data_IF_691232632056
#
_entry.id   IF_691232632056
#
_cell.length_a   1.000
_cell.length_b   1.000
_cell.length_c   1.000
_cell.angle_alpha   90.00
_cell.angle_beta   90.00
_cell.angle_gamma   90.00
#
_symmetry.space_group_name_H-M   'P 1'
#
loop_
_entity.id
_entity.type
_entity.pdbx_description
1 polymer ?
#
# COMPACT_ATOMS: atom_id res chain seq x y z
N UNK A 1 -4.56 -1.23 -41.62
CA UNK A 1 -4.83 -1.69 -39.95
C UNK A 1 -4.79 -1.55 -38.84
N UNK A 2 -5.79 -1.26 -38.37
CA UNK A 2 -5.19 -0.69 -36.53
C UNK A 2 -5.43 -1.84 -35.80
N UNK A 3 -4.69 -2.43 -35.09
CA UNK A 3 -4.43 -2.99 -33.97
C UNK A 3 -5.24 -2.16 -33.22
N UNK A 4 -6.25 -2.88 -32.51
CA UNK A 4 -7.10 -2.39 -31.52
C UNK A 4 -6.01 -3.43 -30.38
N UNK A 5 -5.37 -2.54 -29.95
CA UNK A 5 -4.70 -3.85 -28.41
C UNK A 5 -6.17 -3.51 -27.37
N UNK A 6 -6.79 -4.88 -27.76
CA UNK A 6 -8.03 -5.47 -26.56
C UNK A 6 -7.10 -5.11 -25.43
N UNK A 7 -7.47 -3.91 -24.29
CA UNK A 7 -7.06 -4.31 -23.24
C UNK A 7 -8.10 -5.08 -22.25
N UNK A 8 -7.77 -6.04 -21.10
CA UNK A 8 -8.35 -6.82 -20.28
C UNK A 8 -8.79 -6.23 -19.47
N UNK A 9 -10.24 -5.75 -19.44
CA UNK A 9 -10.70 -5.15 -17.88
C UNK A 9 -11.18 -5.54 -16.57
N UNK A 10 -10.37 -6.91 -16.69
CA UNK A 10 -10.45 -8.20 -16.10
C UNK A 10 -10.32 -7.73 -14.38
N UNK A 11 -11.69 -7.79 -13.54
CA UNK A 11 -11.07 -7.23 -11.88
C UNK A 11 -11.23 -8.60 -11.15
N UNK A 12 -10.45 -8.92 -10.12
CA UNK A 12 -10.35 -9.75 -9.54
C UNK A 12 -10.30 -9.48 -7.71
N UNK A 13 -11.24 -9.47 -6.60
CA UNK A 13 -11.20 -9.41 -5.98
C UNK A 13 -11.27 -10.55 -4.64
N UNK A 14 -10.25 -9.86 -3.86
CA UNK A 14 -9.95 -10.89 -3.02
C UNK A 14 -10.47 -10.18 -1.32
N UNK A 15 -11.08 -10.99 -0.25
CA UNK A 15 -11.06 -10.66 1.18
C UNK A 15 -10.13 -11.13 1.76
N UNK A 16 -9.36 -10.82 2.89
CA UNK A 16 -8.18 -11.01 3.54
C UNK A 16 -8.62 -10.54 5.56
N UNK A 17 -8.66 -11.25 5.85
CA UNK A 17 -8.81 -10.69 7.34
C UNK A 17 -7.39 -10.36 7.95
N UNK A 18 -7.14 -9.02 8.24
CA UNK A 18 -6.15 -8.34 8.43
C UNK A 18 -6.37 -7.39 9.91
N UNK A 19 -5.58 -7.42 10.69
CA UNK A 19 -5.48 -6.79 11.93
C UNK A 19 -4.32 -5.88 12.35
N UNK A 20 -3.60 -5.85 11.32
CA UNK A 20 -2.31 -4.89 11.31
C UNK A 20 -2.06 -4.18 10.04
N UNK A 21 -2.37 -3.12 9.70
CA UNK A 21 -2.27 -2.18 9.13
C UNK A 21 -0.49 -2.15 8.82
N UNK A 22 0.15 -2.13 7.59
CA UNK A 22 1.87 -2.00 7.73
C UNK A 22 2.03 -1.03 6.50
N UNK A 23 2.70 0.36 6.96
CA UNK A 23 2.23 1.46 6.09
C UNK A 23 4.10 2.20 6.05
N UNK A 24 4.22 2.40 4.53
CA UNK A 24 5.63 3.02 4.61
C UNK A 24 5.75 4.32 5.19
N UNK A 25 6.85 4.05 6.25
CA UNK A 25 6.62 5.70 6.86
C UNK A 25 7.43 6.77 5.66
N UNK A 26 7.82 6.51 4.79
CA UNK A 26 8.07 7.93 3.62
C UNK A 26 9.28 7.64 3.18
N UNK A 27 9.47 8.68 2.26
CA UNK A 27 11.18 8.80 1.72
C UNK A 27 12.13 8.59 2.41
N UNK A 28 12.93 7.94 2.73
CA UNK A 28 14.03 7.49 3.36
C UNK A 28 15.25 8.88 3.08
N UNK A 29 15.19 8.81 1.92
CA UNK A 29 15.67 9.98 1.56
C UNK A 29 15.85 11.04 2.02
N UNK A 30 14.42 11.78 1.95
CA UNK A 30 13.78 13.11 2.71
C UNK A 30 13.97 13.00 4.53
N UNK A 31 14.60 12.92 5.18
CA UNK A 31 14.92 12.84 6.97
C UNK A 31 13.64 13.79 7.64
N UNK A 32 13.26 14.80 6.60
CA UNK A 32 12.35 16.42 7.20
C UNK A 32 11.25 15.85 6.09
N UNK A 33 10.59 15.29 5.97
CA UNK A 33 9.13 14.14 5.56
C UNK A 33 8.78 14.36 6.56
N UNK A 34 7.86 15.33 7.43
CA UNK A 34 6.86 15.05 8.52
C UNK A 34 6.03 14.03 7.46
N UNK A 35 5.33 12.97 7.90
CA UNK A 35 4.50 12.74 7.07
C UNK A 35 3.61 11.97 8.52
N UNK A 36 2.21 12.62 8.53
CA UNK A 36 0.97 12.23 9.36
C UNK A 36 0.38 10.98 9.06
N UNK A 37 0.25 10.49 10.58
CA UNK A 37 -0.17 8.91 10.39
C UNK A 37 -1.46 8.72 9.40
N UNK A 38 -2.43 9.41 9.40
CA UNK A 38 -3.80 9.71 8.28
C UNK A 38 -3.20 9.81 6.64
N UNK A 39 -2.21 10.59 6.01
CA UNK A 39 -1.40 10.49 4.84
C UNK A 39 -0.99 8.97 4.55
N UNK A 40 -0.32 8.07 5.72
CA UNK A 40 0.59 7.05 5.51
C UNK A 40 -0.64 5.76 5.56
N UNK A 41 -1.72 5.92 6.16
CA UNK A 41 -3.17 5.14 6.14
C UNK A 41 -3.68 5.47 4.43
N UNK A 42 -3.53 7.10 4.23
CA UNK A 42 -4.22 7.54 2.50
C UNK A 42 -3.25 6.60 1.70
N UNK A 43 -2.31 7.01 2.00
CA UNK A 43 -1.21 6.19 1.20
C UNK A 43 -1.38 4.85 0.90
N UNK A 44 -1.39 3.86 1.75
CA UNK A 44 -1.45 2.39 1.77
C UNK A 44 -3.10 2.44 0.94
N UNK A 45 -3.97 2.80 1.17
CA UNK A 45 -5.46 2.84 0.21
C UNK A 45 -5.43 3.42 -0.97
N UNK A 46 -3.99 3.93 -1.36
CA UNK A 46 -4.02 4.24 -2.90
C UNK A 46 -3.92 3.48 -3.51
N UNK A 47 -4.63 3.10 -5.18
CA UNK A 47 -4.18 1.71 -5.61
C UNK A 47 -2.92 2.06 -6.52
N UNK A 48 -1.90 1.12 -6.29
CA UNK A 48 -0.24 0.90 -6.64
C UNK A 48 -0.41 0.10 -8.09
N UNK A 49 0.04 0.93 -9.55
CA UNK A 49 0.54 -0.14 -10.32
C UNK A 49 1.26 -1.64 -10.01
N UNK A 50 1.17 -2.54 -10.53
CA UNK A 50 1.50 -4.06 -10.43
C UNK A 50 1.61 -4.71 -11.00
N UNK A 51 2.55 -5.86 -11.63
CA UNK A 51 2.91 -6.71 -12.55
C UNK A 51 1.80 -8.06 -12.53
N UNK A 52 0.97 -8.64 -12.88
CA UNK A 52 0.43 -9.92 -13.01
C UNK A 52 0.10 -10.06 -14.41
N UNK A 53 -0.36 -11.28 -13.53
CA UNK A 53 -0.86 -12.64 -14.48
C UNK A 53 -2.47 -12.50 -14.64
N UNK A 54 -3.13 -11.93 -15.26
CA UNK A 54 -4.61 -12.22 -15.45
C UNK A 54 -5.17 -13.49 -15.34
N UNK A 55 -5.83 -13.99 -14.23
CA UNK A 55 -6.70 -15.35 -14.49
C UNK A 55 -7.89 -15.67 -15.86
N UNK A 56 -8.59 -14.48 -16.27
CA UNK A 56 -9.07 -14.32 -17.40
C UNK A 56 -8.71 -14.87 -18.81
N UNK A 57 -7.76 -13.61 -18.95
CA UNK A 57 -6.80 -13.42 -20.29
C UNK A 57 -5.40 -14.43 -19.73
N UNK A 58 -5.19 -15.18 -19.36
CA UNK A 58 -3.66 -15.90 -18.69
C UNK A 58 -2.39 -15.09 -19.42
N UNK A 59 -2.74 -13.55 -19.44
CA UNK A 59 -1.41 -13.16 -19.61
C UNK A 59 -0.95 -12.31 -18.90
N UNK A 60 0.50 -12.21 -18.93
CA UNK A 60 1.44 -11.08 -17.63
C UNK A 60 0.95 -9.77 -18.64
N UNK A 61 0.98 -8.44 -17.71
CA UNK A 61 1.03 -7.10 -17.80
C UNK A 61 0.69 -6.49 -16.63
N UNK A 62 0.86 -5.19 -16.70
CA UNK A 62 0.51 -4.13 -15.88
C UNK A 62 -0.95 -4.02 -15.62
N UNK A 63 -0.78 -3.90 -14.03
CA UNK A 63 -2.27 -4.06 -13.69
C UNK A 63 -2.29 -2.95 -12.81
N UNK A 64 -3.78 -2.64 -12.27
CA UNK A 64 -3.99 -1.84 -10.82
C UNK A 64 -4.12 -2.35 -9.77
N UNK A 65 -3.71 -2.30 -8.49
CA UNK A 65 -4.51 -3.14 -7.42
C UNK A 65 -4.58 -1.84 -6.24
N UNK A 66 -5.64 -2.28 -5.44
CA UNK A 66 -6.02 -1.42 -4.58
C UNK A 66 -6.04 -2.12 -3.23
N UNK A 67 -6.16 -1.70 -2.07
CA UNK A 67 -6.43 -2.47 -0.51
C UNK A 67 -8.10 -0.97 0.10
N UNK A 68 -8.75 -1.77 -0.25
CA UNK A 68 -9.87 -1.36 0.59
C UNK A 68 -10.77 -1.76 2.36
N UNK A 69 -10.77 -1.09 3.06
CA UNK A 69 -11.15 -1.58 4.37
C UNK A 69 -12.59 -1.47 4.33
N UNK A 70 -13.01 -3.06 4.12
CA UNK A 70 -14.26 -3.53 4.15
C UNK A 70 -15.00 -3.84 5.58
N UNK A 71 -13.76 -3.88 6.72
CA UNK A 71 -14.66 -3.67 8.58
C UNK A 71 -13.19 -3.45 8.95
N UNK A 72 -13.45 -2.26 9.57
CA UNK A 72 -12.63 -1.87 11.20
C UNK A 72 -12.47 -2.82 11.79
N UNK A 73 -11.58 -3.50 12.73
CA UNK A 73 -11.59 -4.19 13.87
C UNK A 73 -12.20 -3.04 15.06
N UNK A 74 -12.51 -4.04 16.54
CA UNK A 74 -12.44 -3.06 17.59
C UNK A 74 -11.15 -2.39 17.67
N UNK A 75 -9.60 -2.83 17.95
CA UNK A 75 -8.57 -2.86 18.25
C UNK A 75 -7.73 -2.22 16.84
N UNK A 76 -7.53 -1.43 16.18
CA UNK A 76 -6.63 -1.67 15.43
C UNK A 76 -5.01 -1.06 15.82
N UNK A 77 -4.45 -2.05 15.12
CA UNK A 77 -2.69 -2.03 15.39
C UNK A 77 -2.20 -1.15 13.89
N UNK A 78 -1.43 -0.25 14.02
CA UNK A 78 -0.55 0.27 13.14
C UNK A 78 0.90 -0.02 13.22
N UNK A 79 1.23 -0.43 12.01
CA UNK A 79 2.58 -0.70 12.18
C UNK A 79 3.46 -0.10 10.81
N UNK A 80 4.32 1.11 11.43
CA UNK A 80 4.79 1.73 10.52
C UNK A 80 6.25 1.03 9.92
N UNK A 81 6.36 0.40 8.42
CA UNK A 81 7.60 -0.42 8.62
C UNK A 81 8.73 0.56 8.49
N UNK A 82 9.63 0.18 9.23
CA UNK A 82 10.73 1.26 8.95
C UNK A 82 11.86 0.48 8.59
N UNK A 83 12.06 -1.02 8.50
CA UNK A 83 12.97 -1.71 8.26
C UNK A 83 13.02 -1.97 6.64
N UNK A 84 14.44 -1.51 5.99
CA UNK A 84 14.40 -2.12 4.77
C UNK A 84 15.70 -2.78 4.76
N UNK A 85 16.17 -3.33 3.61
CA UNK A 85 17.23 -4.16 3.36
C UNK A 85 17.29 -3.82 1.69
N UNK A 86 18.64 -3.15 1.74
CA UNK A 86 19.41 -2.58 0.28
C UNK A 86 20.77 -3.20 0.19
N UNK A 87 21.18 -4.32 0.66
CA UNK A 87 22.40 -5.09 1.03
C UNK A 87 22.96 -4.55 2.49
N UNK A 88 22.67 -3.92 2.94
CA UNK A 88 22.64 -4.03 4.85
C UNK A 88 21.27 -3.29 5.01
N UNK A 89 20.80 -3.55 6.30
CA UNK A 89 19.49 -3.47 7.11
C UNK A 89 19.27 -2.33 7.56
N UNK A 90 18.75 -1.02 7.40
CA UNK A 90 18.46 0.57 7.79
C UNK A 90 17.47 0.76 7.96
N UNK A 91 17.44 1.66 9.24
CA UNK A 91 15.93 1.95 9.69
C UNK A 91 15.48 3.40 9.32
N UNK A 92 14.83 3.48 8.87
CA UNK A 92 14.26 4.98 8.47
C UNK A 92 13.13 5.33 9.20
N UNK A 93 14.21 6.37 9.82
CA UNK A 93 13.94 7.69 11.13
C UNK A 93 13.22 8.66 10.72
N UNK A 94 12.27 8.21 9.75
CA UNK A 94 11.31 9.52 9.83
C UNK A 94 9.74 9.47 10.73
N UNK A 95 10.27 11.16 11.38
CA UNK A 95 9.05 11.18 12.53
C UNK A 95 7.76 10.90 11.59
N UNK A 96 6.35 10.32 12.16
CA UNK A 96 5.43 9.88 11.90
C UNK A 96 4.85 10.25 13.21
N UNK A 97 3.95 11.33 12.80
CA UNK A 97 3.02 12.30 14.07
C UNK A 97 1.57 11.23 13.60
N UNK A 98 0.92 11.31 15.21
CA UNK A 98 -0.13 10.65 15.71
C UNK A 98 -1.49 11.02 16.70
N UNK A 99 -2.06 11.85 15.63
CA UNK A 99 -3.54 12.24 16.66
C UNK A 99 -3.69 11.83 17.89
N UNK A 100 -3.65 11.49 19.32
CA UNK A 100 -3.91 11.55 20.22
C UNK A 100 -5.15 12.68 20.67
N UNK A 101 -6.47 11.75 21.03
CA UNK A 101 -7.33 12.68 21.78
C UNK A 101 -7.65 11.64 23.01
N UNK A 102 -7.74 12.56 23.93
CA UNK A 102 -8.13 12.30 25.67
C UNK A 102 -9.54 11.80 24.95
N UNK A 103 -9.29 10.55 26.08
CA UNK A 103 -10.83 8.91 25.46
C UNK A 103 -11.65 9.46 27.42
#
# INVERSE_FOLDING_TARGET
KQISTLTCQFVAMSHEGRVIFRTDPGDWRNPRGHGESRELLASYLTPEPVEWTCSNCRKWGSASKKIDIARFPRVLIFHPSRYFTNGDTEKNNTLVEYDFHEI
#
